data_IF_813039689425
#
_entry.id   IF_813039689425
#
_cell.length_a   1.000
_cell.length_b   1.000
_cell.length_c   1.000
_cell.angle_alpha   90.00
_cell.angle_beta   90.00
_cell.angle_gamma   90.00
#
_symmetry.space_group_name_H-M   'P 1'
#
loop_
_entity.id
_entity.type
_entity.pdbx_description
1 polymer ?
#
# COMPACT_ATOMS: atom_id res chain seq x y z
N UNK A 1 -22.73 73.49 -18.63
CA UNK A 1 -24.24 72.25 -18.25
C UNK A 1 -24.14 71.04 -19.81
N UNK A 2 -23.38 69.85 -19.09
CA UNK A 2 -22.93 68.98 -20.34
C UNK A 2 -23.94 67.71 -20.24
N UNK A 3 -24.38 67.66 -21.67
CA UNK A 3 -25.56 66.53 -21.96
C UNK A 3 -25.34 65.92 -21.27
N UNK A 4 -26.35 65.37 -20.63
CA UNK A 4 -26.40 63.66 -20.17
C UNK A 4 -27.08 62.93 -21.56
N UNK A 5 -25.96 62.54 -22.12
CA UNK A 5 -26.31 60.86 -23.15
C UNK A 5 -26.21 59.76 -22.59
N UNK A 6 -27.67 59.34 -22.64
CA UNK A 6 -27.51 58.02 -22.07
C UNK A 6 -27.21 56.57 -23.06
N UNK A 7 -26.16 55.93 -22.03
CA UNK A 7 -25.88 54.80 -22.79
C UNK A 7 -26.61 53.67 -23.03
N UNK A 8 -27.58 53.54 -24.29
CA UNK A 8 -28.36 52.28 -24.63
C UNK A 8 -27.72 50.99 -24.00
N UNK A 9 -28.20 50.03 -22.94
CA UNK A 9 -27.16 48.77 -22.94
C UNK A 9 -27.18 47.66 -23.99
N UNK A 10 -28.25 48.23 -24.77
CA UNK A 10 -28.73 47.08 -25.87
C UNK A 10 -28.93 47.42 -27.26
N UNK A 11 -28.05 48.01 -27.91
CA UNK A 11 -27.59 47.96 -29.22
C UNK A 11 -26.08 47.29 -29.84
N UNK A 12 -25.75 46.27 -29.36
CA UNK A 12 -25.28 45.08 -29.72
C UNK A 12 -25.83 44.75 -31.16
N UNK A 13 -25.30 46.08 -32.19
CA UNK A 13 -26.09 45.08 -33.48
C UNK A 13 -25.02 44.17 -34.03
N UNK A 14 -25.69 42.89 -34.46
CA UNK A 14 -24.90 41.82 -34.97
C UNK A 14 -23.98 42.56 -36.54
N UNK A 15 -24.04 43.59 -36.90
CA UNK A 15 -23.21 44.04 -37.87
C UNK A 15 -21.81 44.50 -37.45
N UNK A 16 -21.38 44.82 -36.21
CA UNK A 16 -19.86 45.33 -35.59
C UNK A 16 -18.92 44.15 -35.62
N UNK A 17 -20.20 42.21 -35.30
CA UNK A 17 -19.34 41.18 -35.12
C UNK A 17 -18.84 40.83 -36.54
N UNK A 18 -18.99 41.55 -37.53
CA UNK A 18 -18.27 41.50 -38.86
C UNK A 18 -16.80 42.09 -39.04
N UNK A 19 -16.77 42.58 -38.48
CA UNK A 19 -15.18 44.27 -38.79
C UNK A 19 -14.10 43.33 -37.79
N UNK A 20 -13.81 41.69 -37.74
CA UNK A 20 -12.58 41.48 -37.15
C UNK A 20 -12.76 40.13 -37.65
N UNK A 21 -12.18 39.49 -38.32
CA UNK A 21 -12.16 38.29 -38.96
C UNK A 21 -11.12 37.78 -38.31
N UNK A 22 -10.82 37.92 -36.99
CA UNK A 22 -9.22 37.49 -36.93
C UNK A 22 -9.17 37.77 -35.40
N UNK A 23 -10.28 37.37 -34.56
CA UNK A 23 -10.33 36.89 -33.72
C UNK A 23 -9.73 35.59 -33.03
N UNK A 24 -8.50 35.87 -32.34
CA UNK A 24 -7.79 34.53 -32.03
C UNK A 24 -8.70 33.67 -31.09
N UNK A 25 -8.89 32.73 -31.88
CA UNK A 25 -9.88 31.88 -30.75
C UNK A 25 -8.67 31.07 -29.83
N UNK A 26 -7.13 31.46 -29.77
CA UNK A 26 -6.68 31.10 -28.81
C UNK A 26 -6.96 30.72 -27.25
N UNK A 27 -7.30 32.36 -27.29
CA UNK A 27 -7.83 32.81 -25.85
C UNK A 27 -8.82 32.21 -25.14
N UNK A 28 -9.36 31.84 -24.25
CA UNK A 28 -10.45 31.70 -23.85
C UNK A 28 -12.05 33.05 -23.57
N UNK A 29 -11.38 34.05 -23.42
CA UNK A 29 -12.22 35.26 -23.66
C UNK A 29 -12.80 35.42 -25.07
N UNK A 30 -12.31 34.64 -26.10
CA UNK A 30 -12.56 34.86 -27.35
C UNK A 30 -13.28 33.69 -27.89
N UNK A 31 -13.87 32.68 -26.91
CA UNK A 31 -14.71 31.74 -27.30
C UNK A 31 -15.86 31.82 -27.42
N UNK A 32 -17.01 31.08 -27.70
CA UNK A 32 -18.36 31.18 -28.12
C UNK A 32 -19.29 31.74 -26.50
N UNK A 33 -18.77 31.14 -25.78
CA UNK A 33 -18.56 31.26 -24.25
C UNK A 33 -17.97 32.10 -23.68
N UNK A 34 -17.37 33.16 -23.51
CA UNK A 34 -16.47 33.37 -22.88
C UNK A 34 -15.83 33.23 -21.24
N UNK A 35 -14.91 33.04 -20.54
CA UNK A 35 -14.85 32.50 -19.41
C UNK A 35 -14.39 33.55 -18.41
N UNK A 36 -15.53 34.09 -17.85
CA UNK A 36 -15.04 35.42 -16.81
C UNK A 36 -13.81 35.16 -16.07
N UNK A 37 -12.71 36.21 -16.07
CA UNK A 37 -11.28 36.25 -14.95
C UNK A 37 -11.58 36.11 -13.56
N UNK A 38 -11.15 35.09 -12.90
CA UNK A 38 -11.19 34.11 -11.82
C UNK A 38 -11.03 35.81 -10.64
N UNK A 39 -9.62 36.44 -11.05
CA UNK A 39 -9.26 37.39 -10.20
C UNK A 39 -10.00 38.79 -10.17
N UNK A 40 -10.55 39.03 -11.54
CA UNK A 40 -10.96 40.14 -11.29
C UNK A 40 -12.75 39.88 -11.17
N UNK A 41 -13.16 38.90 -11.07
CA UNK A 41 -14.55 38.50 -10.75
C UNK A 41 -14.32 38.84 -8.63
N UNK A 42 -13.43 38.02 -8.27
CA UNK A 42 -13.01 37.81 -6.56
C UNK A 42 -12.44 38.89 -6.10
N UNK A 43 -11.85 39.93 -6.76
CA UNK A 43 -11.17 41.14 -5.99
C UNK A 43 -11.66 42.59 -6.82
N UNK A 44 -12.51 42.47 -8.29
CA UNK A 44 -12.42 43.38 -8.74
C UNK A 44 -11.63 44.20 -9.32
N UNK A 45 -10.11 43.44 -9.47
CA UNK A 45 -9.42 44.01 -10.03
C UNK A 45 -8.10 42.67 -10.52
N UNK A 46 -7.76 42.47 -11.77
CA UNK A 46 -6.45 41.55 -12.29
C UNK A 46 -5.64 42.51 -12.39
N UNK A 47 -4.19 41.47 -12.20
CA UNK A 47 -3.23 42.36 -12.33
C UNK A 47 -2.67 42.06 -13.94
N UNK A 48 -3.66 42.09 -14.61
CA UNK A 48 -3.26 42.12 -16.12
C UNK A 48 -4.12 42.80 -16.90
N UNK A 49 -3.89 43.92 -18.21
CA UNK A 49 -4.73 44.54 -18.83
C UNK A 49 -5.79 43.88 -19.57
N UNK A 50 -6.90 44.13 -19.49
CA UNK A 50 -8.22 43.33 -20.20
C UNK A 50 -7.51 42.72 -21.63
N UNK A 51 -6.43 43.64 -22.63
CA UNK A 51 -5.83 43.40 -23.70
C UNK A 51 -5.30 41.76 -23.53
N UNK A 52 -4.32 41.47 -22.46
CA UNK A 52 -3.37 41.21 -21.95
C UNK A 52 -3.92 39.71 -21.25
N UNK A 53 -4.97 39.78 -20.66
CA UNK A 53 -5.69 38.80 -19.90
C UNK A 53 -6.05 37.78 -20.81
N UNK A 54 -5.90 36.19 -20.52
CA UNK A 54 -6.61 35.53 -21.56
C UNK A 54 -8.42 34.80 -20.97
N UNK A 55 -9.18 35.63 -19.93
CA UNK A 55 -10.68 35.72 -19.80
C UNK A 55 -11.14 37.25 -19.43
N UNK A 56 -11.85 36.72 -19.81
CA UNK A 56 -12.95 38.54 -20.28
C UNK A 56 -12.98 39.21 -18.82
N UNK A 57 -12.80 40.55 -18.48
CA UNK A 57 -12.99 41.67 -17.79
C UNK A 57 -14.41 42.33 -17.37
N UNK A 58 -15.44 41.11 -17.44
CA UNK A 58 -16.72 41.53 -17.47
C UNK A 58 -17.52 40.06 -17.15
N UNK A 59 -18.53 40.16 -16.50
CA UNK A 59 -19.88 39.00 -15.86
C UNK A 59 -20.34 38.19 -17.04
N UNK A 60 -19.53 37.10 -17.72
CA UNK A 60 -20.33 36.59 -18.88
C UNK A 60 -21.68 35.40 -17.77
N UNK A 61 -21.30 35.21 -16.74
CA UNK A 61 -22.24 34.51 -16.24
C UNK A 61 -21.25 33.05 -16.57
N UNK A 62 -20.20 33.16 -16.87
CA UNK A 62 -19.13 31.68 -16.73
C UNK A 62 -17.90 31.92 -16.06
N UNK A 63 -17.87 30.93 -14.63
CA UNK A 63 -16.36 31.99 -14.59
C UNK A 63 -15.22 30.62 -14.66
N UNK A 64 -14.28 31.23 -14.94
CA UNK A 64 -13.08 30.51 -14.69
C UNK A 64 -12.72 29.96 -13.16
N UNK A 65 -12.25 28.66 -12.82
CA UNK A 65 -11.83 28.20 -11.93
C UNK A 65 -10.58 28.80 -11.35
N UNK A 66 -10.45 28.55 -10.01
CA UNK A 66 -9.19 29.47 -9.48
C UNK A 66 -7.97 28.06 -9.32
N UNK A 67 -7.07 29.24 -9.56
CA UNK A 67 -5.60 28.38 -9.60
C UNK A 67 -5.11 27.66 -8.45
N UNK A 68 -5.05 26.38 -9.65
CA UNK A 68 -4.69 25.11 -8.23
C UNK A 68 -3.24 25.17 -7.90
N UNK A 69 -3.18 25.58 -6.56
CA UNK A 69 -1.76 25.57 -5.82
C UNK A 69 -1.34 23.96 -6.02
N UNK A 70 -0.52 23.74 -6.51
CA UNK A 70 0.33 22.25 -6.01
C UNK A 70 1.42 22.65 -5.26
N UNK A 71 0.87 22.28 -3.60
CA UNK A 71 2.12 22.56 -2.47
C UNK A 71 3.87 21.67 -2.77
N UNK A 72 4.42 21.99 -3.75
CA UNK A 72 5.92 21.11 -3.47
C UNK A 72 6.06 21.66 -5.25
N UNK A 73 5.72 21.61 -6.52
CA UNK A 73 6.36 22.36 -7.68
C UNK A 73 6.92 23.55 -7.37
N UNK A 74 8.64 23.25 -7.09
CA UNK A 74 8.95 24.42 -6.89
C UNK A 74 9.15 25.22 -8.63
N UNK A 75 8.48 26.76 -8.55
CA UNK A 75 8.55 27.40 -9.43
C UNK A 75 9.21 27.48 -10.70
N UNK A 76 8.65 26.94 -11.46
CA UNK A 76 10.03 26.54 -12.60
C UNK A 76 8.63 27.03 -13.68
N UNK A 77 8.67 27.81 -14.67
CA UNK A 77 7.65 28.55 -15.79
C UNK A 77 6.97 27.58 -16.21
N UNK A 78 5.59 27.83 -16.46
CA UNK A 78 4.60 27.62 -17.37
C UNK A 78 4.99 26.13 -18.33
N UNK A 79 5.04 24.87 -17.74
CA UNK A 79 5.46 24.06 -18.88
C UNK A 79 4.84 23.88 -19.46
N UNK A 80 4.08 24.62 -20.79
CA UNK A 80 3.24 23.90 -22.40
C UNK A 80 4.15 23.74 -23.41
N UNK A 81 3.61 22.21 -23.67
CA UNK A 81 4.33 22.21 -24.59
C UNK A 81 5.57 20.62 -24.61
N UNK A 82 6.39 20.75 -25.75
CA UNK A 82 7.48 19.72 -25.41
C UNK A 82 8.61 19.70 -23.96
N UNK A 83 8.36 21.14 -23.48
CA UNK A 83 9.63 20.55 -22.27
C UNK A 83 8.77 19.81 -21.31
N UNK A 84 7.28 20.32 -21.03
CA UNK A 84 6.36 19.17 -20.17
C UNK A 84 6.81 17.37 -20.27
N UNK A 85 7.14 16.67 -21.67
CA UNK A 85 6.96 15.85 -22.29
C UNK A 85 8.54 15.38 -21.60
N UNK A 86 9.38 15.88 -21.67
CA UNK A 86 10.74 15.59 -21.39
C UNK A 86 10.56 15.43 -19.50
N UNK A 87 10.34 16.65 -19.10
CA UNK A 87 10.39 16.32 -17.42
C UNK A 87 9.73 15.48 -17.06
N UNK A 88 8.27 15.30 -17.59
CA UNK A 88 7.51 14.12 -17.01
C UNK A 88 8.17 12.86 -17.39
N UNK A 89 9.10 12.34 -18.42
CA UNK A 89 9.81 10.85 -18.93
C UNK A 89 10.75 10.91 -18.17
N UNK A 90 11.47 12.22 -17.63
CA UNK A 90 12.48 11.52 -16.63
C UNK A 90 11.92 12.14 -15.23
N UNK A 91 10.54 11.96 -14.81
CA UNK A 91 9.86 12.07 -13.72
C UNK A 91 10.03 10.21 -13.64
N UNK A 92 9.15 10.06 -14.67
CA UNK A 92 9.03 8.57 -14.97
C UNK A 92 9.87 7.54 -14.72
N UNK A 93 11.29 8.19 -15.34
CA UNK A 93 12.22 7.34 -15.26
C UNK A 93 13.12 7.01 -13.62
N UNK A 94 12.48 7.89 -13.26
CA UNK A 94 13.10 8.14 -11.72
C UNK A 94 12.07 7.57 -10.73
N UNK A 95 11.35 7.65 -11.01
CA UNK A 95 10.27 6.45 -10.49
C UNK A 95 10.13 5.36 -10.47
N UNK A 96 10.32 4.86 -12.00
CA UNK A 96 10.46 4.07 -12.33
C UNK A 96 11.97 3.39 -11.46
N UNK A 97 12.85 3.48 -11.51
CA UNK A 97 13.87 3.54 -11.05
C UNK A 97 13.77 3.12 -9.50
N UNK A 98 13.37 4.21 -8.37
CA UNK A 98 13.28 4.04 -7.27
C UNK A 98 12.19 2.54 -7.08
N UNK A 99 10.83 2.49 -7.49
CA UNK A 99 10.06 1.23 -7.49
C UNK A 99 10.81 0.14 -7.89
N UNK A 100 11.94 0.30 -8.71
CA UNK A 100 12.72 -0.93 -8.67
C UNK A 100 14.03 -1.16 -7.77
N UNK A 101 14.29 -0.58 -7.20
CA UNK A 101 14.98 -0.45 -5.96
C UNK A 101 14.29 -1.04 -4.79
N UNK A 102 13.16 0.00 -4.43
CA UNK A 102 12.01 -1.13 -3.73
C UNK A 102 11.91 -2.70 -3.61
N UNK A 103 11.64 -2.74 -5.18
CA UNK A 103 11.16 -4.35 -5.06
C UNK A 103 11.95 -5.29 -4.78
N UNK A 104 13.42 -4.70 -5.50
CA UNK A 104 14.37 -5.95 -4.76
C UNK A 104 14.87 -5.61 -3.54
N UNK A 105 14.98 -4.51 -2.62
CA UNK A 105 14.86 -5.02 -0.99
C UNK A 105 13.82 -5.37 -0.96
N UNK A 106 12.34 -5.56 -1.43
CA UNK A 106 11.19 -6.50 -1.42
C UNK A 106 11.53 -8.07 -1.46
N UNK A 107 12.08 -8.21 -2.50
CA UNK A 107 12.31 -9.75 -2.83
C UNK A 107 13.36 -10.06 -2.28
N UNK A 108 14.81 -9.67 -1.36
CA UNK A 108 15.84 -10.06 -0.85
C UNK A 108 14.90 -10.18 0.83
N UNK A 109 13.79 -9.34 1.12
CA UNK A 109 13.58 -10.13 2.11
C UNK A 109 12.22 -11.50 2.39
N UNK A 110 11.98 -11.43 1.43
CA UNK A 110 11.01 -13.01 1.00
C UNK A 110 12.05 -13.94 1.11
N UNK A 111 13.06 -14.02 0.39
CA UNK A 111 14.60 -14.59 0.57
C UNK A 111 14.75 -15.22 1.90
N UNK A 112 14.91 -14.14 2.56
CA UNK A 112 15.54 -14.45 4.01
C UNK A 112 14.20 -15.08 4.60
N UNK A 113 12.88 -14.98 4.62
CA UNK A 113 12.32 -15.30 5.19
C UNK A 113 11.56 -16.88 4.72
N UNK A 114 11.97 -17.40 3.78
CA UNK A 114 11.92 -18.29 2.86
C UNK A 114 13.17 -19.11 3.70
N UNK A 115 14.15 -18.66 3.53
CA UNK A 115 15.60 -19.38 4.35
C UNK A 115 14.88 -19.94 5.79
N UNK A 116 14.66 -18.97 6.55
CA UNK A 116 14.21 -18.84 8.10
C UNK A 116 12.82 -19.64 8.68
N UNK A 117 12.07 -19.82 7.53
CA UNK A 117 10.91 -20.71 7.04
C UNK A 117 11.05 -22.10 7.18
N UNK A 118 11.87 -22.41 6.30
CA UNK A 118 12.60 -24.13 5.91
C UNK A 118 13.71 -24.23 7.36
N UNK A 119 14.36 -23.44 7.92
CA UNK A 119 14.81 -23.74 8.91
C UNK A 119 13.80 -24.61 9.77
N UNK A 120 13.14 -23.46 10.24
CA UNK A 120 11.86 -23.86 11.41
C UNK A 120 10.95 -25.33 11.36
N UNK A 121 10.90 -25.74 10.35
CA UNK A 121 10.13 -26.59 9.42
C UNK A 121 11.25 -27.63 9.88
N UNK A 122 13.15 -27.73 9.51
CA UNK A 122 13.41 -28.79 9.71
C UNK A 122 13.79 -28.87 11.49
N UNK A 123 13.56 -27.60 12.11
CA UNK A 123 14.07 -28.02 13.84
C UNK A 123 12.20 -28.61 14.33
N UNK A 124 11.27 -28.16 13.82
CA UNK A 124 10.02 -28.49 14.11
C UNK A 124 10.08 -30.30 13.69
N UNK A 125 10.27 -30.81 12.59
CA UNK A 125 10.45 -32.23 12.23
C UNK A 125 11.56 -32.96 13.39
N UNK A 126 12.81 -32.67 13.36
CA UNK A 126 13.90 -33.03 14.51
C UNK A 126 13.29 -33.35 15.71
N UNK A 127 12.44 -32.10 16.45
CA UNK A 127 11.47 -32.20 17.40
C UNK A 127 10.71 -33.44 17.28
N UNK A 128 9.78 -33.49 16.82
CA UNK A 128 8.83 -34.09 16.37
C UNK A 128 9.29 -35.85 16.47
N UNK A 129 10.41 -35.77 15.62
CA UNK A 129 11.09 -37.22 15.89
C UNK A 129 11.78 -37.31 17.18
N UNK A 130 12.17 -36.20 17.92
CA UNK A 130 12.69 -36.77 19.41
C UNK A 130 11.66 -37.08 20.12
N UNK A 131 10.63 -36.33 20.12
CA UNK A 131 8.97 -36.73 20.61
C UNK A 131 8.94 -38.25 20.54
N UNK A 132 8.29 -38.75 19.37
CA UNK A 132 8.55 -39.73 18.73
C UNK A 132 9.32 -41.08 19.40
N UNK A 133 10.58 -41.08 19.33
CA UNK A 133 11.42 -41.62 20.10
C UNK A 133 11.43 -41.64 21.56
N UNK A 134 11.05 -40.29 22.29
CA UNK A 134 10.99 -40.13 23.54
C UNK A 134 9.75 -41.24 24.11
N UNK A 135 8.72 -41.09 22.97
CA UNK A 135 7.18 -42.22 23.46
C UNK A 135 7.29 -43.53 23.08
N UNK A 136 8.83 -43.83 22.14
CA UNK A 136 8.48 -45.14 21.89
C UNK A 136 9.57 -46.08 23.32
N UNK A 137 11.07 -45.07 23.74
CA UNK A 137 11.90 -45.14 24.89
C UNK A 137 10.32 -45.80 26.31
N UNK A 138 10.28 -44.62 26.29
CA UNK A 138 8.91 -44.67 27.77
C UNK A 138 8.19 -45.71 27.62
N UNK A 139 7.54 -46.31 26.29
CA UNK A 139 6.94 -47.58 26.51
C UNK A 139 7.49 -48.91 26.26
N UNK A 140 8.78 -49.11 26.00
CA UNK A 140 9.36 -50.03 26.54
C UNK A 140 9.89 -50.10 27.87
N UNK A 141 9.92 -49.09 28.49
CA UNK A 141 10.87 -49.03 29.58
C UNK A 141 9.29 -49.07 30.35
N UNK A 142 8.33 -48.92 30.07
CA UNK A 142 7.02 -49.59 30.80
C UNK A 142 6.37 -50.82 30.57
N UNK A 143 7.17 -51.59 29.52
CA UNK A 143 6.71 -52.86 28.92
C UNK A 143 8.13 -53.90 29.87
N UNK A 144 8.96 -53.10 30.42
CA UNK A 144 10.11 -53.92 31.03
C UNK A 144 9.65 -53.88 31.89
N UNK A 145 9.44 -52.67 32.75
CA UNK A 145 8.67 -52.76 34.12
C UNK A 145 7.86 -53.64 34.46
N UNK A 146 6.99 -53.76 33.02
CA UNK A 146 5.91 -54.81 33.80
C UNK A 146 6.30 -56.01 33.16
N UNK A 147 7.47 -56.51 32.73
CA UNK A 147 8.05 -58.19 32.73
C UNK A 147 8.71 -58.45 33.97
N UNK A 148 9.51 -57.04 34.54
CA UNK A 148 10.46 -57.51 36.00
C UNK A 148 8.99 -58.04 36.89
N UNK A 149 7.92 -57.29 36.84
CA UNK A 149 7.66 -57.18 37.99
C UNK A 149 6.58 -58.52 37.77
N UNK A 150 5.93 -59.24 36.51
CA UNK A 150 5.63 -60.50 36.38
C UNK A 150 6.47 -61.42 37.06
N UNK A 151 8.06 -61.59 36.66
CA UNK A 151 8.98 -62.48 36.83
C UNK A 151 9.08 -62.23 38.70
N UNK A 152 8.99 -61.15 39.28
CA UNK A 152 9.09 -60.80 40.90
C UNK A 152 7.48 -61.53 41.52
N UNK A 153 6.87 -61.32 41.00
CA UNK A 153 5.77 -61.84 41.68
C UNK A 153 5.63 -63.80 41.13
N UNK A 154 5.79 -64.08 39.81
CA UNK A 154 6.27 -65.67 40.07
C UNK A 154 7.18 -66.24 40.58
N UNK A 155 8.59 -65.68 41.14
CA UNK A 155 9.75 -66.00 42.20
C UNK A 155 8.80 -66.24 43.44
N UNK A 156 8.05 -64.89 43.77
CA UNK A 156 7.30 -64.86 45.27
C UNK A 156 6.57 -66.19 45.42
N UNK A 157 5.79 -66.56 44.30
CA UNK A 157 4.80 -67.62 44.01
C UNK A 157 5.35 -68.90 44.66
N UNK A 158 6.13 -69.09 43.58
CA UNK A 158 6.97 -70.03 44.09
C UNK A 158 7.87 -70.70 45.15
N UNK A 159 8.75 -69.68 45.99
CA UNK A 159 9.25 -69.37 46.84
C UNK A 159 8.47 -69.94 48.41
N UNK A 160 6.91 -69.73 48.34
CA UNK A 160 6.72 -69.90 49.25
C UNK A 160 5.99 -71.50 49.48
N UNK A 161 6.10 -72.54 48.39
CA UNK A 161 5.39 -73.71 48.59
C UNK A 161 6.64 -74.86 48.78
N UNK A 162 8.60 -74.02 49.09
CA UNK A 162 9.49 -75.07 49.47
C UNK A 162 9.83 -75.37 51.08
N UNK A 163 8.93 -73.84 51.65
CA UNK A 163 9.10 -73.98 53.38
C UNK A 163 8.27 -74.96 53.84
N UNK A 164 7.35 -75.29 53.25
CA UNK A 164 6.55 -76.53 54.19
C UNK A 164 6.86 -77.81 54.14
N UNK A 165 7.79 -78.31 53.36
CA UNK A 165 7.83 -79.77 53.50
C UNK A 165 9.24 -80.22 54.29
N UNK A 166 9.92 -79.19 55.13
CA UNK A 166 10.66 -80.06 55.88
C UNK A 166 10.49 -79.87 57.41
N UNK A 167 9.51 -80.33 57.32
CA UNK A 167 8.92 -80.26 59.39
C UNK A 167 8.60 -81.71 59.73
N UNK A 168 8.59 -83.04 58.85
CA UNK A 168 7.91 -84.66 58.82
C UNK A 168 8.90 -85.30 59.31
N UNK A 169 10.22 -85.36 59.74
CA UNK A 169 11.42 -86.27 59.87
C UNK A 169 12.54 -86.10 60.82
N UNK A 170 11.79 -85.55 61.91
CA UNK A 170 12.34 -86.37 63.19
C UNK A 170 11.61 -87.26 64.15
N UNK A 171 11.88 -88.30 64.38
CA UNK A 171 11.93 -88.68 65.53
C UNK A 171 11.54 -90.28 65.29
N UNK A 172 12.07 -91.40 65.92
CA UNK A 172 12.05 -92.27 65.94
C UNK A 172 13.42 -93.35 66.37
N UNK A 173 13.59 -93.01 67.47
CA UNK A 173 14.83 -93.78 68.59
C UNK A 173 13.74 -95.41 68.37
#
# INVERSE_FOLDING_TARGET
MDRYVPVNPYRFTYRDALRTSNVDTSLPKNFERPLTCFFWHQNGRCNKRDEDCAYAHWNTGHFAGAPINIPGLVSTGAVAGKNARNLSAAATSLEQSIAAADLQVREERLRTWEHDLKQWEQRLKEKEEDLNKAAKTRSADRLSERRSARRDRAFRKTGDCTSLNSRLFHDGS
#
